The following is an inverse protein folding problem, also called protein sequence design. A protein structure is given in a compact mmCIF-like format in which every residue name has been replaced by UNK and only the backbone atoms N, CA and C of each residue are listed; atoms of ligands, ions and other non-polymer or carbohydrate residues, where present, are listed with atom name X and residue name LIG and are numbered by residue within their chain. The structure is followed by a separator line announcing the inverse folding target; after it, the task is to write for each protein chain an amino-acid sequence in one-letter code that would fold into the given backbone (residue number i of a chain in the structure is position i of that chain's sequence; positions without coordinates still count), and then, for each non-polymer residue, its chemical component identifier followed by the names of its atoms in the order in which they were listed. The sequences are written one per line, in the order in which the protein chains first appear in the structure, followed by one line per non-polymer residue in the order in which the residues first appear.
data_IF_671442621300
#
_entry.id   IF_671442621300
#
_cell.length_a   1.000
_cell.length_b   1.000
_cell.length_c   1.000
_cell.angle_alpha   90.00
_cell.angle_beta   90.00
_cell.angle_gamma   90.00
#
_symmetry.space_group_name_H-M   'P 1'
#
loop_
_entity.id
_entity.type
_entity.pdbx_description
1 polymer ?
#
# COMPACT_ATOMS: atom_id res chain seq x y z
N UNK A 1 0.23 20.10 4.25
CA UNK A 1 0.05 19.03 3.33
C UNK A 1 -0.49 19.24 2.31
N UNK A 2 -1.58 19.14 2.41
CA UNK A 2 -3.25 18.84 1.25
C UNK A 2 -2.76 19.89 0.48
N UNK A 3 -2.79 21.39 0.92
CA UNK A 3 -2.65 22.43 -0.22
C UNK A 3 -1.61 22.57 -1.13
N UNK A 4 -0.60 21.74 -1.46
CA UNK A 4 0.50 21.07 -1.70
C UNK A 4 0.48 20.37 -2.40
N UNK A 5 -0.04 18.88 -1.84
CA UNK A 5 -0.21 18.18 -2.73
C UNK A 5 -1.35 18.58 -3.74
N UNK A 6 -2.21 19.08 -3.17
CA UNK A 6 -3.37 19.32 -4.51
C UNK A 6 -3.19 20.44 -5.29
N UNK A 7 -2.28 21.25 -5.43
CA UNK A 7 -1.07 22.25 -6.43
C UNK A 7 -0.87 20.96 -7.23
N UNK A 8 0.23 20.10 -6.58
CA UNK A 8 0.72 19.43 -7.60
C UNK A 8 -0.10 18.43 -8.46
N UNK A 9 -1.08 18.29 -7.69
CA UNK A 9 -2.07 17.29 -8.70
C UNK A 9 -2.65 18.07 -9.74
N UNK A 10 -2.65 19.74 -9.61
CA UNK A 10 -3.62 20.15 -10.12
C UNK A 10 -2.52 20.45 -11.69
N UNK A 11 -1.41 20.68 -11.31
CA UNK A 11 -0.02 20.76 -12.18
C UNK A 11 -0.18 19.52 -13.14
N UNK A 12 -0.28 18.47 -12.29
CA UNK A 12 -0.15 17.39 -12.99
C UNK A 12 -1.10 17.14 -14.24
N UNK A 13 -2.62 16.88 -13.57
CA UNK A 13 -3.27 17.11 -14.74
C UNK A 13 -3.71 17.89 -15.75
N UNK A 14 -3.20 19.47 -15.70
CA UNK A 14 -2.87 20.25 -16.50
C UNK A 14 -1.70 19.66 -17.84
N UNK A 15 -0.60 19.04 -17.15
CA UNK A 15 0.16 18.72 -18.37
C UNK A 15 0.31 17.70 -18.78
N UNK A 16 -0.64 16.85 -18.48
CA UNK A 16 -0.92 15.79 -19.32
C UNK A 16 -2.49 15.73 -19.81
N UNK A 17 -3.02 16.59 -19.93
CA UNK A 17 -4.31 16.99 -20.40
C UNK A 17 -4.61 16.73 -21.67
N UNK A 18 -3.49 16.95 -22.96
CA UNK A 18 -3.77 16.48 -24.05
C UNK A 18 -3.11 15.35 -24.41
N UNK A 19 -2.72 14.62 -23.67
CA UNK A 19 -2.33 13.14 -23.74
C UNK A 19 -2.89 12.24 -23.94
N UNK A 20 -3.16 11.23 -24.90
CA UNK A 20 -3.56 10.17 -25.00
C UNK A 20 -3.22 8.55 -24.53
N UNK A 21 -4.27 7.75 -24.07
CA UNK A 21 -3.77 6.51 -23.51
C UNK A 21 -3.09 6.48 -22.59
N UNK A 22 -3.45 7.51 -21.24
CA UNK A 22 -2.98 7.56 -20.18
C UNK A 22 -4.04 7.10 -19.03
N UNK A 23 -3.30 6.00 -18.02
CA UNK A 23 -4.44 5.86 -16.65
C UNK A 23 -4.81 6.77 -16.42
N UNK A 24 -6.01 6.48 -15.33
CA UNK A 24 -6.84 6.94 -14.92
C UNK A 24 -5.73 7.39 -13.54
N UNK A 25 -6.21 8.25 -13.05
CA UNK A 25 -5.05 8.81 -11.89
C UNK A 25 -6.03 9.48 -10.35
N UNK A 26 -5.84 8.23 -9.60
CA UNK A 26 -6.56 8.57 -8.03
C UNK A 26 -5.33 9.46 -7.40
N UNK A 27 -5.24 10.52 -6.09
CA UNK A 27 -4.89 10.79 -5.59
C UNK A 27 -4.50 10.24 -4.08
N UNK A 28 -3.86 10.21 -2.87
CA UNK A 28 -4.04 9.88 -1.64
C UNK A 28 -2.82 10.43 -1.20
N UNK A 29 -2.11 9.78 0.31
CA UNK A 29 -1.17 10.50 0.65
C UNK A 29 -0.61 8.53 1.62
N UNK A 30 1.17 8.34 1.66
CA UNK A 30 1.69 7.80 2.66
C UNK A 30 1.74 8.49 3.88
N UNK A 31 0.75 8.09 4.41
CA UNK A 31 0.91 8.81 6.00
C UNK A 31 1.88 7.40 7.02
N UNK A 32 3.06 8.67 7.55
CA UNK A 32 3.80 8.18 8.72
C UNK A 32 3.25 8.39 9.84
N UNK A 33 2.98 6.76 10.47
CA UNK A 33 2.84 6.82 12.06
C UNK A 33 3.27 7.73 12.66
N UNK A 34 1.97 8.71 13.55
CA UNK A 34 2.48 9.16 14.77
C UNK A 34 1.46 8.53 15.78
N UNK A 35 1.97 9.40 17.34
CA UNK A 35 1.51 8.86 18.20
C UNK A 35 0.02 9.62 18.24
N UNK A 36 -0.72 8.90 18.10
CA UNK A 36 -2.17 9.62 18.69
C UNK A 36 -2.93 9.94 17.13
N UNK A 37 -2.40 9.33 16.12
CA UNK A 37 -3.17 9.52 14.65
C UNK A 37 -4.24 8.96 14.62
N UNK A 38 -4.85 8.01 15.13
CA UNK A 38 -6.31 7.40 15.71
C UNK A 38 -7.43 8.63 16.09
N UNK A 39 -6.86 9.79 16.64
CA UNK A 39 -7.82 10.74 17.03
C UNK A 39 -7.55 12.05 15.96
N UNK A 40 -6.83 12.05 14.64
CA UNK A 40 -7.07 12.71 13.80
C UNK A 40 -7.54 12.70 12.76
N UNK A 41 -9.03 13.54 12.66
CA UNK A 41 -10.05 13.56 11.72
C UNK A 41 -9.77 13.75 10.40
N UNK A 42 -8.78 14.76 10.48
CA UNK A 42 -8.29 15.26 9.12
C UNK A 42 -7.21 13.79 8.00
N UNK A 43 -7.50 12.74 8.67
CA UNK A 43 -6.85 12.05 8.16
C UNK A 43 -7.82 10.91 7.65
N UNK A 44 -8.62 11.27 7.39
CA UNK A 44 -9.73 11.02 6.38
C UNK A 44 -9.50 11.47 5.04
N UNK A 45 -8.91 12.99 4.85
CA UNK A 45 -9.04 13.73 3.83
C UNK A 45 -7.50 12.97 2.73
N UNK A 46 -6.76 12.32 3.62
CA UNK A 46 -5.29 11.70 3.00
C UNK A 46 -6.00 10.07 2.65
N UNK A 47 -7.00 9.49 2.77
CA UNK A 47 -7.25 8.37 1.86
C UNK A 47 -7.25 8.22 0.30
N UNK A 48 -7.29 7.27 -0.46
CA UNK A 48 -6.71 7.60 -1.81
C UNK A 48 -8.19 8.02 -2.27
N UNK A 49 -8.52 8.76 -3.21
CA UNK A 49 -9.07 9.23 -4.29
C UNK A 49 -10.31 8.51 -4.08
N UNK A 50 -11.35 8.82 -4.02
CA UNK A 50 -13.10 7.78 -3.81
C UNK A 50 -13.03 6.47 -3.20
N UNK A 51 -12.02 6.60 -2.15
CA UNK A 51 -11.75 5.33 -1.17
C UNK A 51 -11.83 5.42 -0.10
N UNK A 52 -12.18 4.61 0.79
CA UNK A 52 -11.26 4.56 2.10
C UNK A 52 -10.35 4.17 2.94
N UNK A 53 -9.40 3.87 1.61
CA UNK A 53 -8.16 3.38 2.06
C UNK A 53 -7.11 4.40 2.28
N UNK A 54 -6.32 4.42 3.72
CA UNK A 54 -5.54 4.65 4.37
C UNK A 54 -4.20 4.27 4.36
N UNK A 55 -2.95 4.67 3.39
CA UNK A 55 -2.11 4.12 3.19
C UNK A 55 -0.76 4.44 4.79
N UNK A 56 -0.57 3.41 5.68
CA UNK A 56 0.20 3.62 6.37
C UNK A 56 1.25 3.45 6.42
N UNK A 57 2.78 4.19 7.08
CA UNK A 57 3.85 3.61 6.85
C UNK A 57 3.97 3.52 8.51
N UNK A 58 4.24 2.41 8.60
CA UNK A 58 4.58 2.11 10.49
C UNK A 58 6.25 2.38 10.48
N UNK A 59 6.68 2.85 11.86
CA UNK A 59 7.81 3.16 12.52
C UNK A 59 8.55 2.05 11.84
N UNK A 60 10.09 2.45 11.55
CA UNK A 60 11.20 1.06 11.23
C UNK A 60 11.84 1.07 12.86
N UNK A 61 11.10 0.57 13.75
CA UNK A 61 11.74 -0.28 14.81
C UNK A 61 10.68 -1.51 15.36
N UNK A 62 10.67 -1.79 16.39
CA UNK A 62 9.94 -2.87 17.02
C UNK A 62 8.98 -2.35 17.60
N UNK A 63 7.60 -2.61 16.96
CA UNK A 63 6.40 -1.97 17.71
C UNK A 63 6.24 -2.62 19.15
N UNK A 64 5.69 -1.23 19.42
CA UNK A 64 4.93 -1.82 20.93
C UNK A 64 3.67 -1.66 20.55
N UNK A 65 2.78 -2.62 21.88
CA UNK A 65 1.30 -2.51 22.27
C UNK A 65 0.72 -1.69 21.72
N UNK A 66 1.54 -0.74 21.95
CA UNK A 66 0.79 0.54 21.91
C UNK A 66 0.45 1.11 20.38
N UNK A 67 1.34 1.23 19.46
CA UNK A 67 1.78 1.29 18.23
C UNK A 67 0.78 0.62 17.35
N UNK A 68 0.69 -0.60 17.73
CA UNK A 68 -0.34 -2.06 17.03
C UNK A 68 -1.75 -1.36 17.49
N UNK A 69 -2.02 -0.64 18.32
CA UNK A 69 -3.17 -0.64 19.32
C UNK A 69 -3.55 0.70 18.83
N UNK A 70 -2.59 1.65 18.41
CA UNK A 70 -3.24 2.60 17.69
C UNK A 70 -3.56 3.09 16.38
N UNK A 71 -2.39 1.68 15.15
CA UNK A 71 -3.40 1.56 13.83
C UNK A 71 -4.48 1.07 14.53
N UNK A 72 -4.69 -0.48 14.56
CA UNK A 72 -6.14 -0.91 14.97
C UNK A 72 -7.15 -0.41 15.21
N UNK A 73 -6.97 1.02 15.49
CA UNK A 73 -7.91 1.93 16.25
C UNK A 73 -7.81 2.68 15.11
N UNK A 74 -7.66 2.77 13.92
CA UNK A 74 -8.04 3.56 12.80
C UNK A 74 -9.12 3.52 11.94
N UNK A 75 -9.56 2.34 11.75
CA UNK A 75 -10.84 2.06 11.55
C UNK A 75 -11.98 1.97 12.32
N UNK A 76 -12.19 1.80 13.65
CA UNK A 76 -12.91 2.23 14.01
C UNK A 76 -13.37 3.51 14.43
N UNK A 77 -12.13 4.36 15.07
CA UNK A 77 -12.24 6.00 15.07
C UNK A 77 -12.80 6.61 13.89
N UNK A 78 -12.16 6.60 12.65
CA UNK A 78 -12.09 7.29 11.67
C UNK A 78 -12.69 7.00 10.53
N UNK A 79 -13.11 5.54 10.25
CA UNK A 79 -14.01 4.92 9.42
C UNK A 79 -13.26 5.15 8.11
N UNK A 80 -11.73 4.64 7.96
CA UNK A 80 -11.03 4.37 7.48
C UNK A 80 -10.30 2.95 7.28
N UNK A 81 -9.84 2.23 6.02
CA UNK A 81 -9.43 0.96 5.76
C UNK A 81 -7.71 1.06 6.12
N UNK A 82 -6.94 1.08 6.67
CA UNK A 82 -5.54 0.98 6.62
C UNK A 82 -4.68 0.33 6.07
N UNK A 83 -3.95 0.65 4.93
CA UNK A 83 -2.93 -0.34 4.18
C UNK A 83 -1.85 -0.13 4.94
N UNK A 84 -0.88 -0.61 5.36
CA UNK A 84 0.51 -1.08 5.90
C UNK A 84 1.29 -0.91 4.23
N UNK A 85 1.82 0.22 4.01
CA UNK A 85 2.82 0.35 2.48
C UNK A 85 4.26 -0.44 2.97
N UNK A 86 4.55 -0.62 1.87
CA UNK A 86 5.79 -1.30 1.84
C UNK A 86 6.03 -2.67 2.93
N UNK A 87 5.21 -3.32 3.45
CA UNK A 87 5.55 -4.36 4.86
C UNK A 87 6.89 -4.93 4.82
N UNK A 88 7.62 -5.00 3.68
CA UNK A 88 9.09 -5.93 3.57
C UNK A 88 9.79 -5.29 4.30
N UNK A 89 9.44 -3.91 4.62
CA UNK A 89 10.76 -3.11 5.09
C UNK A 89 10.61 -3.18 6.58
N UNK A 90 9.54 -3.84 7.41
CA UNK A 90 9.68 -4.19 8.77
C UNK A 90 10.07 -5.19 8.80
N UNK A 91 10.27 -6.62 7.93
CA UNK A 91 10.50 -7.42 8.46
C UNK A 91 11.68 -7.90 8.99
N UNK A 92 12.54 -7.12 8.87
CA UNK A 92 14.02 -7.02 10.27
C UNK A 92 13.46 -6.59 11.38
N UNK A 93 12.67 -5.66 11.98
CA UNK A 93 12.81 -5.04 12.85
C UNK A 93 11.29 -5.83 13.85
N UNK A 94 10.42 -6.73 13.27
CA UNK A 94 9.53 -7.85 14.45
C UNK A 94 10.45 -9.32 14.08
N UNK A 95 10.03 -9.44 15.19
CA UNK A 95 10.67 -10.93 15.50
C UNK A 95 10.12 -12.18 14.92
N UNK A 96 8.88 -12.07 14.08
CA UNK A 96 8.83 -12.60 13.17
C UNK A 96 7.82 -12.15 12.05
N UNK A 97 6.80 -12.77 11.61
CA UNK A 97 5.64 -12.17 10.72
C UNK A 97 3.99 -12.94 10.81
N UNK A 98 3.93 -13.11 11.90
CA UNK A 98 2.28 -13.57 12.43
C UNK A 98 1.74 -12.64 12.71
N UNK A 99 2.78 -11.21 13.23
CA UNK A 99 1.96 -9.64 12.35
C UNK A 99 0.88 -9.31 11.48
N UNK A 100 1.60 -10.02 10.41
CA UNK A 100 0.87 -10.00 8.89
C UNK A 100 -0.87 -10.15 9.31
N UNK A 101 -0.85 -11.38 9.69
CA UNK A 101 -2.07 -12.27 9.66
C UNK A 101 -2.97 -11.51 10.85
N UNK A 102 -2.21 -11.19 12.04
CA UNK A 102 -2.83 -10.70 13.23
C UNK A 102 -4.16 -9.34 12.57
N UNK A 103 -3.01 -8.48 11.81
CA UNK A 103 -3.58 -7.49 11.59
C UNK A 103 -4.53 -7.41 10.43
N UNK A 104 -4.52 -8.74 9.97
CA UNK A 104 -5.57 -9.05 8.19
C UNK A 104 -6.78 -9.32 9.17
N UNK A 105 -6.64 -9.86 10.03
CA UNK A 105 -7.71 -10.54 11.00
C UNK A 105 -8.87 -9.41 11.59
N UNK A 106 -7.83 -8.20 11.72
CA UNK A 106 -8.83 -7.07 12.03
C UNK A 106 -8.83 -6.00 10.96
N UNK A 107 -8.91 -6.34 9.69
CA UNK A 107 -9.20 -5.94 8.56
C UNK A 107 -7.89 -4.63 7.92
N UNK A 108 -6.81 -5.10 8.32
CA UNK A 108 -5.96 -4.15 7.74
C UNK A 108 -4.83 -4.51 6.79
N UNK A 109 -5.61 -4.06 5.24
CA UNK A 109 -5.11 -4.65 4.28
C UNK A 109 -2.98 -4.40 4.15
N UNK A 110 -2.34 -5.31 3.20
CA UNK A 110 -1.03 -4.99 3.43
C UNK A 110 -0.48 -4.84 1.77
N UNK A 111 0.19 -3.68 1.67
CA UNK A 111 1.07 -3.81 0.66
C UNK A 111 2.39 -4.07 0.59
N UNK A 112 2.84 -4.65 -0.63
CA UNK A 112 4.52 -4.49 -0.52
C UNK A 112 5.01 -4.37 -2.00
N UNK A 113 6.20 -3.79 -2.24
CA UNK A 113 6.79 -3.31 -3.13
C UNK A 113 7.19 -4.09 -4.48
N UNK A 114 7.47 -3.91 -5.61
CA UNK A 114 7.76 -4.42 -6.51
C UNK A 114 9.37 -4.88 -6.49
N UNK A 115 9.71 -4.16 -6.33
CA UNK A 115 11.38 -4.33 -5.83
C UNK A 115 11.61 -5.43 -5.08
N UNK A 116 10.95 -5.62 -3.96
CA UNK A 116 11.26 -6.74 -3.03
C UNK A 116 10.87 -7.70 -3.78
N UNK A 117 9.50 -8.11 -4.54
CA UNK A 117 9.23 -9.19 -5.59
C UNK A 117 10.41 -9.85 -6.74
N UNK A 118 11.05 -8.77 -7.35
CA UNK A 118 11.96 -8.58 -7.89
C UNK A 118 13.32 -9.33 -7.60
N UNK A 119 13.81 -8.41 -6.00
CA UNK A 119 14.69 -8.84 -5.63
C UNK A 119 15.44 -10.63 -5.68
N UNK A 120 16.83 -10.87 -6.08
CA UNK A 120 17.75 -11.89 -6.18
C UNK A 120 17.36 -12.48 -5.21
N UNK A 121 17.32 -12.48 -3.98
CA UNK A 121 17.18 -12.87 -2.61
C UNK A 121 15.88 -13.01 -1.95
N UNK A 122 15.16 -11.64 -1.95
CA UNK A 122 13.69 -11.34 -1.82
C UNK A 122 12.60 -11.97 -2.22
N UNK A 123 12.93 -12.19 -3.24
CA UNK A 123 11.71 -12.98 -4.30
C UNK A 123 10.89 -14.38 -3.75
N UNK A 124 11.97 -15.15 -3.25
CA UNK A 124 11.29 -16.36 -2.80
C UNK A 124 10.09 -16.14 -1.38
N UNK A 125 10.80 -15.53 -0.95
CA UNK A 125 9.98 -14.89 0.73
C UNK A 125 8.67 -13.91 0.06
N UNK A 126 8.95 -13.28 -1.34
CA UNK A 126 7.68 -12.30 -1.71
C UNK A 126 6.69 -13.52 -2.22
N UNK A 127 7.11 -14.60 -2.61
CA UNK A 127 6.07 -15.34 -3.79
C UNK A 127 5.56 -16.10 -2.89
N UNK A 128 5.96 -16.67 -1.43
CA UNK A 128 6.11 -17.59 -0.41
C UNK A 128 4.55 -16.68 -0.07
N UNK A 129 4.72 -15.50 0.77
CA UNK A 129 3.72 -14.79 1.19
C UNK A 129 2.85 -14.13 0.40
N UNK A 130 2.70 -13.75 -0.77
CA UNK A 130 1.64 -14.08 -1.68
C UNK A 130 0.82 -15.18 -1.83
N UNK A 131 1.66 -16.51 -2.03
CA UNK A 131 0.69 -17.08 -2.28
C UNK A 131 0.01 -17.49 -0.38
N UNK A 132 0.15 -17.81 0.68
CA UNK A 132 -0.17 -17.63 1.42
C UNK A 132 -0.78 -16.32 1.63
N UNK A 133 -1.70 -15.72 0.59
CA UNK A 133 -2.77 -14.33 0.93
C UNK A 133 -1.83 -13.37 1.83
N UNK A 134 -0.91 -13.09 2.41
CA UNK A 134 -0.44 -12.07 2.93
C UNK A 134 0.11 -10.87 2.25
N UNK A 135 -0.48 -10.45 1.47
CA UNK A 135 -0.22 -9.30 0.34
C UNK A 135 -1.63 -9.19 -0.11
N UNK A 136 -2.02 -7.90 -0.16
CA UNK A 136 -3.33 -7.33 -0.95
C UNK A 136 -3.15 -6.09 -1.54
N UNK A 137 -2.12 -5.44 -2.16
CA UNK A 137 -1.82 -4.74 -2.96
C UNK A 137 -0.44 -4.49 -3.09
N UNK A 138 -0.17 -4.38 -4.58
CA UNK A 138 0.98 -4.42 -5.15
C UNK A 138 1.58 -2.67 -5.18
N UNK A 139 2.81 -2.15 -5.04
CA UNK A 139 3.30 -0.74 -5.15
C UNK A 139 4.38 -1.12 -5.87
N UNK A 140 4.89 -0.21 -7.13
CA UNK A 140 6.44 0.47 -7.44
C UNK A 140 7.00 1.16 -6.56
N UNK A 141 6.25 2.06 -5.54
CA UNK A 141 6.87 3.14 -4.79
C UNK A 141 8.34 3.44 -5.27
N UNK A 142 7.45 4.37 -6.85
CA UNK A 142 8.42 5.17 -7.80
C UNK A 142 8.34 6.37 -7.77
N UNK A 143 9.78 6.73 -7.01
CA UNK A 143 10.20 8.23 -7.13
C UNK A 143 10.68 8.86 -8.38
N UNK A 144 11.25 8.57 -9.34
CA UNK A 144 11.88 9.01 -10.47
C UNK A 144 12.27 7.55 -11.63
N UNK A 145 12.90 8.36 -12.82
CA UNK A 145 13.01 7.11 -13.81
C UNK A 145 14.12 6.46 -13.94
N UNK A 146 14.97 6.59 -13.00
CA UNK A 146 16.09 6.19 -12.95
C UNK A 146 15.81 5.12 -11.71
N UNK A 147 16.58 5.40 -10.60
CA UNK A 147 16.87 4.39 -8.95
C UNK A 147 15.75 3.23 -8.81
N UNK A 148 14.54 4.51 -8.69
CA UNK A 148 13.41 4.23 -8.42
C UNK A 148 12.04 4.16 -9.39
N UNK A 149 12.70 3.64 -10.39
CA UNK A 149 12.15 3.53 -12.03
C UNK A 149 10.67 2.66 -11.65
N UNK A 150 9.16 2.73 -12.51
CA UNK A 150 8.05 2.30 -12.48
C UNK A 150 8.51 0.46 -12.20
N UNK A 151 8.29 -0.52 -12.22
CA UNK A 151 8.73 -2.01 -12.11
C UNK A 151 7.61 -2.58 -11.52
N UNK A 152 5.91 -2.54 -11.46
CA UNK A 152 5.01 -3.00 -11.88
C UNK A 152 5.00 -4.08 -12.26
N UNK A 153 4.77 -3.34 -14.09
CA UNK A 153 4.74 -4.69 -14.81
C UNK A 153 5.20 -6.06 -14.49
N UNK A 154 7.02 -5.70 -14.43
CA UNK A 154 7.91 -6.92 -14.27
C UNK A 154 7.76 -7.88 -13.00
N UNK A 155 7.19 -7.26 -12.24
CA UNK A 155 6.90 -7.95 -10.64
C UNK A 155 5.69 -8.96 -11.17
N UNK A 156 4.62 -8.33 -11.33
CA UNK A 156 3.47 -9.03 -11.94
C UNK A 156 3.50 -10.37 -12.68
N UNK A 157 4.52 -9.88 -13.82
CA UNK A 157 5.06 -10.97 -14.80
C UNK A 157 5.56 -12.44 -14.01
N UNK A 158 6.24 -11.94 -12.94
CA UNK A 158 6.63 -12.66 -12.23
C UNK A 158 6.08 -13.58 -11.35
N UNK A 159 4.82 -12.95 -10.44
CA UNK A 159 4.23 -13.28 -9.95
C UNK A 159 3.33 -14.62 -10.62
N UNK A 160 3.09 -14.20 -12.22
CA UNK A 160 2.15 -15.07 -13.01
C UNK A 160 2.92 -16.16 -13.16
N UNK A 161 4.20 -16.03 -13.55
CA UNK A 161 5.03 -17.40 -13.60
C UNK A 161 5.22 -18.01 -12.44
N UNK A 162 4.90 -17.60 -11.08
CA UNK A 162 5.27 -18.71 -9.96
C UNK A 162 4.23 -18.50 -9.10
N UNK A 163 3.25 -18.18 -9.34
CA UNK A 163 1.58 -18.72 -8.85
C UNK A 163 0.81 -19.09 -9.40
N UNK A 164 -0.30 -19.81 -8.70
CA UNK A 164 -1.68 -20.07 -10.01
C UNK A 164 -2.28 -18.71 -10.22
N UNK A 165 -3.61 -19.17 -11.43
CA UNK A 165 -4.15 -18.02 -11.64
C UNK A 165 -4.90 -17.39 -10.65
N UNK A 166 -5.36 -18.32 -9.24
CA UNK A 166 -6.02 -17.94 -8.00
C UNK A 166 -5.96 -16.77 -7.43
N UNK A 167 -4.10 -16.58 -7.53
CA UNK A 167 -3.68 -15.67 -7.10
C UNK A 167 -4.13 -14.42 -8.10
N UNK A 168 -3.88 -14.13 -9.18
CA UNK A 168 -4.02 -13.10 -9.87
C UNK A 168 -5.41 -12.29 -9.49
N UNK A 169 -6.34 -13.43 -9.71
CA UNK A 169 -7.83 -13.39 -9.56
C UNK A 169 -7.89 -12.02 -8.28
N UNK A 170 -7.84 -13.09 -7.20
CA UNK A 170 -7.51 -12.61 -5.99
C UNK A 170 -6.68 -10.62 -5.96
N UNK A 171 -6.00 -10.22 -7.11
CA UNK A 171 -5.75 -9.11 -6.97
C UNK A 171 -6.19 -7.96 -7.66
N UNK A 172 -7.11 -8.66 -9.07
CA UNK A 172 -7.92 -8.52 -9.57
C UNK A 172 -9.31 -7.72 -8.76
N UNK A 173 -9.87 -9.14 -7.68
CA UNK A 173 -10.80 -8.83 -6.54
C UNK A 173 -10.59 -8.14 -5.91
N UNK A 174 -9.42 -7.61 -5.47
CA UNK A 174 -9.22 -6.36 -4.11
C UNK A 174 -9.41 -5.04 -5.09
N UNK A 175 -8.28 -4.76 -6.44
CA UNK A 175 -8.96 -3.83 -7.33
C UNK A 175 -10.31 -3.53 -7.62
N UNK A 176 -10.98 -4.02 -7.94
CA UNK A 176 -12.33 -4.01 -8.21
C UNK A 176 -13.23 -3.69 -6.88
N UNK A 177 -12.84 -4.15 -5.36
CA UNK A 177 -13.63 -3.98 -4.47
C UNK A 177 -13.36 -2.85 -3.99
N UNK A 178 -11.73 -2.35 -4.23
CA UNK A 178 -11.31 -1.01 -3.31
C UNK A 178 -11.55 0.04 -4.94
N UNK A 179 -11.94 -0.32 -5.73
CA UNK A 179 -11.81 0.66 -7.10
C UNK A 179 -12.01 2.10 -6.17
N UNK A 180 -12.04 3.36 -6.90
CA UNK A 180 -12.09 4.50 -6.43
C UNK A 180 -13.17 4.41 -7.50
N UNK A 181 -14.37 4.90 -6.44
CA UNK A 181 -15.98 5.52 -7.15
C UNK A 181 -15.89 7.10 -7.52
N UNK A 182 -16.36 6.59 -8.79
CA UNK A 182 -16.55 8.49 -9.40
C UNK A 182 -17.47 8.98 -9.00
#
# INVERSE_FOLDING_TARGET
FLVRRNAAEQLLRERIKDEQGLPEIFCGAEVKYFRGMSGVEDLRKLTLQGTDLLLVEMPFEKWSDKVIKEVLSLNENLDVIPVLAHIERFFSYQKNLDWIYDFRKEGILMQMNAEYILGTFSSHKAIKLIKNHAVDFLGSDTHNTEDRAPNLGPAIEKIMKKTDEEIMDRFMYYEDTYAPRG
#
